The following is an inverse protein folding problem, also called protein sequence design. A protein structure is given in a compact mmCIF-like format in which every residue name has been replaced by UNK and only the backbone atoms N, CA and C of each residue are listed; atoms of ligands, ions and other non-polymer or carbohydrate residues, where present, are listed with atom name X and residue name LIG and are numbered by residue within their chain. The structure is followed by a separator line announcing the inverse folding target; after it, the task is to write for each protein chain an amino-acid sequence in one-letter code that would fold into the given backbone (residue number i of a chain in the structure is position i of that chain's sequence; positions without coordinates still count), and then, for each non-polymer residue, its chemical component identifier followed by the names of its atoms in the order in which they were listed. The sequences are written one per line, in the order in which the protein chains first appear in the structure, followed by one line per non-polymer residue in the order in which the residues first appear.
data_IF_111241324184
#
_entry.id   IF_111241324184
#
_cell.length_a   1.000
_cell.length_b   1.000
_cell.length_c   1.000
_cell.angle_alpha   90.00
_cell.angle_beta   90.00
_cell.angle_gamma   90.00
#
_symmetry.space_group_name_H-M   'P 1'
#
loop_
_entity.id
_entity.type
_entity.pdbx_description
1 polymer ?
#
# COMPACT_ATOMS: atom_id res chain seq x y z
N UNK A 1 -62.14 -38.98 44.02
CA UNK A 1 -60.92 -38.26 44.76
C UNK A 1 -59.45 -39.02 44.58
N UNK A 2 -58.95 -38.48 43.38
CA UNK A 2 -57.37 -38.50 43.17
C UNK A 2 -56.71 -37.74 44.10
N UNK A 3 -55.61 -37.93 44.96
CA UNK A 3 -54.70 -37.17 45.49
C UNK A 3 -53.32 -37.22 44.56
N UNK A 4 -53.42 -35.63 44.05
CA UNK A 4 -51.70 -35.70 43.42
C UNK A 4 -50.72 -35.41 44.21
N UNK A 5 -49.74 -36.39 43.90
CA UNK A 5 -48.30 -36.55 44.84
C UNK A 5 -47.42 -35.69 43.56
N UNK A 6 -46.89 -34.12 44.14
CA UNK A 6 -46.54 -34.04 43.81
C UNK A 6 -44.94 -34.47 43.72
N UNK A 7 -43.91 -34.90 43.28
CA UNK A 7 -42.47 -34.94 43.88
C UNK A 7 -41.28 -33.77 43.48
N UNK A 8 -41.14 -32.86 44.28
CA UNK A 8 -39.87 -31.97 44.19
C UNK A 8 -39.04 -32.56 44.28
N UNK A 9 -38.17 -32.55 43.13
CA UNK A 9 -36.93 -32.87 42.63
C UNK A 9 -35.67 -31.87 42.73
N UNK A 10 -34.85 -32.05 43.75
CA UNK A 10 -34.33 -30.78 44.44
C UNK A 10 -32.87 -30.93 43.49
N UNK A 11 -32.63 -30.36 42.08
CA UNK A 11 -31.71 -30.70 41.94
C UNK A 11 -30.42 -29.81 42.73
N UNK A 12 -29.16 -30.58 43.56
CA UNK A 12 -27.99 -30.01 44.22
C UNK A 12 -27.27 -29.49 42.51
N UNK A 13 -26.89 -28.48 42.53
CA UNK A 13 -26.23 -27.76 41.25
C UNK A 13 -24.74 -28.05 42.33
N UNK A 14 -23.86 -28.81 41.55
CA UNK A 14 -22.33 -29.14 42.16
C UNK A 14 -21.27 -27.95 41.48
N UNK A 15 -21.23 -26.89 41.92
CA UNK A 15 -19.90 -25.85 41.17
C UNK A 15 -18.99 -27.11 41.65
N UNK A 16 -18.00 -27.22 40.20
CA UNK A 16 -17.02 -27.64 40.57
C UNK A 16 -15.71 -26.78 39.93
N UNK A 17 -15.02 -26.22 40.83
CA UNK A 17 -14.02 -24.97 40.82
C UNK A 17 -12.88 -26.27 39.90
N UNK A 18 -12.02 -25.19 38.70
CA UNK A 18 -12.00 -26.01 37.79
C UNK A 18 -10.81 -24.60 38.16
N UNK A 19 -9.87 -25.45 39.03
CA UNK A 19 -8.53 -24.06 38.94
C UNK A 19 -7.81 -24.93 37.84
N UNK A 20 -8.03 -24.32 36.71
CA UNK A 20 -6.98 -24.47 35.73
C UNK A 20 -5.55 -24.15 36.10
N UNK A 21 -4.54 -24.73 36.56
CA UNK A 21 -3.30 -24.58 36.96
C UNK A 21 -2.92 -23.85 35.47
N UNK A 22 -2.04 -23.13 35.38
CA UNK A 22 -1.18 -22.27 34.32
C UNK A 22 0.36 -22.92 34.55
N UNK A 23 0.61 -23.86 33.86
CA UNK A 23 1.82 -24.63 33.89
C UNK A 23 2.88 -23.35 33.20
N UNK A 24 3.87 -22.82 33.69
CA UNK A 24 4.52 -22.48 33.24
C UNK A 24 5.35 -22.88 31.77
N UNK A 25 4.93 -21.88 30.37
CA UNK A 25 5.50 -22.20 29.10
C UNK A 25 7.30 -22.20 29.55
N UNK A 26 7.55 -23.00 29.00
CA UNK A 26 8.99 -23.57 29.25
C UNK A 26 9.34 -22.36 27.68
N UNK A 27 10.32 -21.66 28.53
CA UNK A 27 11.17 -21.37 27.71
C UNK A 27 12.05 -21.60 26.58
N UNK A 28 11.64 -21.72 25.29
CA UNK A 28 11.86 -22.10 23.99
C UNK A 28 13.37 -21.70 24.11
N UNK A 29 14.43 -21.91 23.97
CA UNK A 29 15.39 -21.62 24.02
C UNK A 29 15.28 -21.57 22.46
N UNK A 30 15.39 -20.21 21.98
CA UNK A 30 15.63 -19.91 20.27
C UNK A 30 17.47 -20.16 20.34
N UNK A 31 17.31 -20.78 19.63
CA UNK A 31 18.84 -21.48 18.78
C UNK A 31 19.44 -20.00 18.80
N UNK A 32 20.98 -19.91 19.10
CA UNK A 32 21.45 -18.61 18.34
C UNK A 32 21.63 -18.64 17.39
N UNK A 33 20.86 -18.23 16.27
CA UNK A 33 21.40 -17.48 15.22
C UNK A 33 22.69 -17.03 15.91
N UNK A 34 23.72 -17.75 15.05
CA UNK A 34 24.98 -16.93 14.52
C UNK A 34 25.07 -15.93 14.12
N UNK A 35 24.58 -14.64 14.38
CA UNK A 35 24.79 -13.20 14.49
C UNK A 35 26.00 -12.19 14.18
N UNK A 36 27.28 -13.30 13.77
CA UNK A 36 28.72 -13.02 13.82
C UNK A 36 29.38 -12.46 11.79
N UNK A 37 28.01 -12.74 11.54
CA UNK A 37 28.71 -12.14 9.90
C UNK A 37 28.21 -10.39 9.67
N UNK A 38 28.49 -9.72 9.79
CA UNK A 38 28.55 -8.13 9.42
C UNK A 38 27.53 -7.73 8.91
N UNK A 39 26.55 -8.22 9.99
CA UNK A 39 25.45 -7.39 9.41
C UNK A 39 25.39 -5.70 9.42
N UNK A 40 25.58 -5.24 8.10
CA UNK A 40 25.68 -4.08 8.26
C UNK A 40 24.73 -3.00 8.55
N UNK A 41 24.65 -2.61 9.58
CA UNK A 41 23.60 -1.64 10.53
C UNK A 41 23.28 -0.59 9.48
N UNK A 42 21.54 -0.90 9.35
CA UNK A 42 21.17 -0.24 8.32
C UNK A 42 20.65 1.52 9.44
N UNK A 43 21.01 2.76 8.54
CA UNK A 43 21.09 4.10 9.69
C UNK A 43 19.29 4.43 8.65
N UNK A 44 18.96 5.48 9.17
CA UNK A 44 17.88 6.34 8.67
C UNK A 44 18.63 7.18 7.84
N UNK A 45 18.89 7.65 6.44
CA UNK A 45 18.91 8.61 5.56
C UNK A 45 17.92 9.61 5.09
N UNK A 46 16.71 9.54 5.00
CA UNK A 46 15.95 10.20 4.74
C UNK A 46 14.33 9.91 5.42
N UNK A 47 13.97 10.97 5.81
CA UNK A 47 12.56 10.75 6.69
C UNK A 47 11.07 11.61 5.79
N UNK A 48 10.04 11.35 6.04
CA UNK A 48 8.73 12.55 6.38
C UNK A 48 7.67 11.98 7.09
N UNK A 49 7.83 13.01 8.54
CA UNK A 49 6.89 12.12 9.12
C UNK A 49 5.34 13.39 9.13
N UNK A 50 5.45 14.11 8.00
CA UNK A 50 4.53 14.86 8.02
C UNK A 50 3.46 15.76 8.86
N UNK A 51 4.59 16.08 10.56
CA UNK A 51 4.05 16.76 10.99
C UNK A 51 4.14 18.03 11.37
N UNK A 52 4.71 18.72 9.62
CA UNK A 52 4.16 20.59 9.43
C UNK A 52 2.76 20.17 8.56
N UNK A 53 1.79 21.57 9.22
CA UNK A 53 -0.08 21.52 8.80
C UNK A 53 0.40 22.37 7.90
N UNK A 54 -0.45 21.47 6.74
CA UNK A 54 -0.73 22.49 5.25
C UNK A 54 -0.36 21.90 4.22
N UNK A 55 0.24 22.33 3.39
CA UNK A 55 0.81 21.68 1.97
C UNK A 55 2.16 20.71 2.48
N UNK A 56 2.15 19.36 1.64
CA UNK A 56 3.23 18.63 2.04
C UNK A 56 4.47 19.34 1.30
N UNK A 57 5.45 19.16 1.79
CA UNK A 57 7.04 19.47 1.49
C UNK A 57 7.59 19.59 0.29
N UNK A 58 7.21 20.65 -0.22
CA UNK A 58 7.42 20.80 -1.70
C UNK A 58 9.04 20.53 -2.30
N UNK A 59 10.06 20.64 -1.31
CA UNK A 59 11.15 19.83 -1.61
C UNK A 59 11.81 18.52 -1.83
N UNK A 60 10.61 17.55 -0.58
CA UNK A 60 10.64 16.43 -0.65
C UNK A 60 9.51 15.77 -1.93
N UNK A 61 8.38 16.40 -2.11
CA UNK A 61 7.66 15.79 -3.11
C UNK A 61 7.43 17.07 -4.43
N UNK A 62 6.34 15.90 -4.97
CA UNK A 62 5.86 16.46 -6.09
C UNK A 62 4.62 15.86 -6.74
N UNK A 63 3.84 16.67 -7.00
CA UNK A 63 2.18 15.91 -7.41
C UNK A 63 2.42 15.97 -8.68
N UNK A 64 1.67 14.76 -9.00
CA UNK A 64 0.96 14.51 -10.61
C UNK A 64 -0.26 15.71 -10.96
N UNK A 65 -0.97 15.85 -11.76
CA UNK A 65 -1.85 16.96 -11.77
C UNK A 65 -2.81 15.80 -13.39
N UNK A 66 -4.06 16.12 -13.50
CA UNK A 66 -4.35 15.78 -14.28
C UNK A 66 -4.98 14.23 -14.44
N UNK A 67 -5.75 13.62 -15.81
CA UNK A 67 -6.42 12.21 -15.65
C UNK A 67 -4.16 11.80 -16.28
N UNK A 68 -4.05 10.45 -15.57
CA UNK A 68 -2.73 10.21 -15.92
C UNK A 68 -2.82 9.02 -16.34
N UNK A 69 -3.67 7.88 -15.64
CA UNK A 69 -3.15 6.39 -16.16
C UNK A 69 -4.44 5.28 -15.64
N UNK A 70 -4.85 4.52 -16.45
CA UNK A 70 -5.40 2.96 -16.10
C UNK A 70 -7.13 3.67 -15.93
N UNK A 71 -7.46 4.58 -17.17
CA UNK A 71 -8.13 5.39 -17.62
C UNK A 71 -9.52 5.42 -15.66
N UNK A 72 -8.33 5.76 -14.66
CA UNK A 72 -8.98 6.44 -13.80
C UNK A 72 -9.71 7.68 -13.41
N UNK A 73 -10.66 7.64 -12.87
CA UNK A 73 -12.20 8.50 -12.67
C UNK A 73 -11.73 9.69 -11.86
N UNK A 74 -11.03 10.03 -11.46
CA UNK A 74 -10.47 11.25 -10.77
C UNK A 74 -9.17 12.16 -11.75
N UNK A 75 -9.30 13.16 -11.47
CA UNK A 75 -8.46 14.31 -11.84
C UNK A 75 -7.43 14.51 -10.39
N UNK A 76 -5.88 14.31 -10.68
CA UNK A 76 -5.33 14.44 -9.43
C UNK A 76 -4.95 15.72 -9.38
N UNK A 77 -5.07 16.56 -8.54
CA UNK A 77 -4.49 17.62 -8.06
C UNK A 77 -4.27 18.08 -6.20
N UNK A 78 -2.70 18.88 -6.39
CA UNK A 78 -2.63 18.84 -5.20
C UNK A 78 -3.46 19.34 -4.01
N UNK A 79 -4.46 20.21 -4.21
CA UNK A 79 -5.68 20.37 -2.90
C UNK A 79 -6.01 19.22 -2.28
N UNK A 80 -6.03 18.36 -3.17
CA UNK A 80 -6.49 16.71 -1.89
C UNK A 80 -5.47 16.07 -1.56
N UNK A 81 -4.40 16.85 -1.43
CA UNK A 81 -3.22 16.47 -0.23
C UNK A 81 -3.02 17.31 0.58
N UNK A 82 -3.25 17.00 1.81
CA UNK A 82 -2.61 17.97 2.93
C UNK A 82 -1.81 17.40 3.93
N UNK A 83 -0.95 18.31 4.96
CA UNK A 83 -0.89 17.37 6.26
C UNK A 83 -1.63 18.21 7.52
N UNK A 84 -2.18 17.08 8.01
CA UNK A 84 -2.87 17.44 9.20
C UNK A 84 -2.62 16.28 10.64
N UNK A 85 -2.99 16.82 11.77
CA UNK A 85 -2.69 15.78 12.23
C UNK A 85 -1.68 14.98 12.72
N UNK A 86 -0.80 15.27 12.07
CA UNK A 86 0.49 14.17 11.75
C UNK A 86 0.22 13.69 10.89
N UNK A 87 -0.26 13.63 10.27
CA UNK A 87 -0.68 12.87 9.03
C UNK A 87 -0.34 13.38 7.29
N UNK A 88 0.01 12.90 6.42
CA UNK A 88 -0.49 13.30 4.96
C UNK A 88 -1.74 12.22 4.95
N UNK A 89 -2.67 13.39 4.67
CA UNK A 89 -4.22 13.19 4.34
C UNK A 89 -4.25 13.01 3.02
N UNK A 90 -4.21 12.27 1.67
CA UNK A 90 -4.85 12.16 0.52
C UNK A 90 -6.28 12.03 0.76
N UNK A 91 -7.26 12.50 0.06
CA UNK A 91 -8.85 12.86 0.03
C UNK A 91 -9.38 13.09 -1.08
N UNK A 92 -9.98 11.51 -1.75
CA UNK A 92 -10.83 11.41 -2.63
C UNK A 92 -12.12 11.73 -2.69
N UNK A 93 -12.42 13.14 -3.52
CA UNK A 93 -13.72 13.58 -3.53
C UNK A 93 -14.67 13.85 -4.52
N UNK A 94 -15.96 13.54 -4.38
CA UNK A 94 -17.09 13.55 -5.79
C UNK A 94 -17.11 14.92 -5.93
N UNK A 95 -16.52 15.69 -6.87
CA UNK A 95 -16.69 16.70 -7.18
C UNK A 95 -16.75 17.16 -8.55
N UNK A 96 -17.62 17.79 -8.68
CA UNK A 96 -17.40 18.54 -10.86
C UNK A 96 -16.92 19.53 -11.06
N UNK A 97 -16.41 19.19 -12.33
CA UNK A 97 -15.53 20.45 -12.61
C UNK A 97 -15.76 20.69 -13.94
N UNK A 98 -15.47 21.64 -14.57
CA UNK A 98 -14.59 21.40 -16.33
C UNK A 98 -13.51 20.81 -16.43
N UNK A 99 -13.42 19.70 -17.39
CA UNK A 99 -11.90 19.45 -17.86
C UNK A 99 -11.17 20.42 -18.76
N UNK A 100 -10.18 21.27 -18.05
CA UNK A 100 -9.66 22.21 -18.99
C UNK A 100 -8.91 21.19 -20.37
N UNK A 101 -9.15 20.36 -20.31
CA UNK A 101 -8.08 19.69 -21.34
C UNK A 101 -9.26 18.74 -22.54
N UNK A 102 -10.26 19.28 -22.24
CA UNK A 102 -11.66 18.88 -22.92
C UNK A 102 -11.32 18.89 -24.51
N UNK A 103 -11.32 18.33 -25.45
CA UNK A 103 -11.20 18.21 -27.19
C UNK A 103 -12.98 17.43 -27.74
N UNK A 104 -13.29 18.65 -28.10
CA UNK A 104 -14.42 17.81 -28.83
C UNK A 104 -13.87 17.12 -29.75
N UNK A 105 -14.94 15.77 -30.04
CA UNK A 105 -14.48 14.37 -30.96
C UNK A 105 -13.32 13.70 -30.61
N UNK A 106 -12.49 14.10 -29.28
CA UNK A 106 -11.47 13.54 -29.38
C UNK A 106 -11.62 11.95 -28.67
N UNK A 107 -10.71 10.87 -28.99
CA UNK A 107 -10.94 9.69 -28.97
C UNK A 107 -10.05 9.20 -27.41
N UNK A 108 -9.18 9.88 -27.14
CA UNK A 108 -8.37 9.99 -25.96
C UNK A 108 -9.06 10.21 -24.62
N UNK A 109 -9.22 8.83 -23.74
CA UNK A 109 -9.72 9.09 -22.33
C UNK A 109 -9.67 10.11 -21.17
N UNK A 110 -8.30 11.11 -21.98
CA UNK A 110 -8.22 11.64 -21.11
C UNK A 110 -8.74 13.29 -21.31
N UNK A 111 -8.79 13.15 -22.40
CA UNK A 111 -9.31 14.66 -23.38
C UNK A 111 -11.25 14.43 -23.91
N UNK A 112 -11.37 13.43 -23.77
CA UNK A 112 -12.78 13.20 -24.29
C UNK A 112 -14.09 13.50 -23.48
N UNK A 113 -13.92 13.23 -21.94
CA UNK A 113 -14.30 13.91 -20.74
C UNK A 113 -14.40 15.43 -20.74
N UNK A 114 -15.95 15.91 -21.07
CA UNK A 114 -16.52 17.42 -20.92
C UNK A 114 -15.96 17.82 -19.22
N UNK A 115 -16.05 16.65 -18.13
CA UNK A 115 -16.51 16.84 -16.93
C UNK A 115 -14.87 16.03 -16.62
N UNK A 116 -14.75 16.94 -15.02
CA UNK A 116 -14.07 16.21 -14.23
C UNK A 116 -14.96 15.87 -13.04
N UNK A 117 -15.80 14.33 -12.74
CA UNK A 117 -16.51 14.17 -11.89
C UNK A 117 -15.69 13.47 -10.53
N UNK A 118 -14.81 13.80 -10.70
CA UNK A 118 -14.26 13.37 -9.07
C UNK A 118 -12.56 13.39 -9.16
N UNK A 119 -12.19 14.12 -7.57
CA UNK A 119 -10.82 14.50 -7.52
C UNK A 119 -10.13 13.87 -6.90
N UNK A 120 -8.25 13.12 -6.88
CA UNK A 120 -7.80 12.78 -5.88
C UNK A 120 -6.41 13.85 -5.72
N UNK A 121 -5.26 12.71 -5.33
CA UNK A 121 -4.12 13.41 -5.13
C UNK A 121 -3.08 11.88 -5.44
N UNK A 122 -2.05 12.41 -6.13
CA UNK A 122 -1.17 11.38 -5.85
C UNK A 122 0.50 12.65 -5.98
N UNK A 123 1.53 12.01 -5.13
CA UNK A 123 2.45 12.45 -5.00
C UNK A 123 3.63 11.97 -5.02
N UNK A 124 4.82 12.23 -5.41
CA UNK A 124 5.82 11.53 -6.01
C UNK A 124 6.59 12.02 -5.34
N UNK A 125 7.45 11.55 -4.68
CA UNK A 125 8.78 11.25 -4.46
C UNK A 125 9.79 12.11 -5.39
N UNK A 126 10.69 13.31 -4.91
CA UNK A 126 11.54 13.87 -6.01
C UNK A 126 12.88 13.06 -5.95
N UNK A 127 13.32 12.66 -7.09
CA UNK A 127 14.07 11.64 -8.02
C UNK A 127 15.68 12.44 -7.03
N UNK A 128 15.97 13.20 -6.03
CA UNK A 128 17.17 13.43 -5.17
C UNK A 128 16.72 12.51 -4.56
N UNK A 129 15.72 12.21 -4.06
CA UNK A 129 15.49 11.14 -2.51
C UNK A 129 15.55 10.18 -2.86
N UNK A 130 15.51 9.78 -4.36
CA UNK A 130 15.36 7.78 -4.58
C UNK A 130 16.98 7.53 -3.91
N UNK A 131 15.90 5.89 -3.88
CA UNK A 131 17.02 5.27 -2.87
C UNK A 131 17.15 3.83 -3.64
N UNK A 132 17.98 3.32 -3.28
CA UNK A 132 18.70 2.28 -3.80
C UNK A 132 19.20 1.05 -2.62
N UNK A 133 18.53 -0.18 -2.05
CA UNK A 133 19.17 -0.90 -1.23
C UNK A 133 18.86 -0.61 0.41
N UNK A 134 18.53 -1.17 1.22
CA UNK A 134 18.28 -1.51 2.31
C UNK A 134 17.18 -1.33 2.89
N UNK A 135 16.36 -0.73 3.54
CA UNK A 135 14.70 -0.85 3.84
C UNK A 135 13.80 0.76 4.07
N UNK A 136 13.04 0.42 2.93
CA UNK A 136 12.27 1.80 3.08
C UNK A 136 10.53 1.54 3.81
N UNK A 137 9.91 1.67 5.16
CA UNK A 137 8.77 1.88 6.01
C UNK A 137 7.57 2.77 5.66
N UNK A 138 6.63 2.56 5.78
CA UNK A 138 5.65 3.68 5.32
C UNK A 138 4.38 2.81 5.83
N UNK A 139 4.31 3.65 7.16
CA UNK A 139 3.08 3.53 7.96
C UNK A 139 1.78 4.27 7.59
N UNK A 140 0.93 3.79 7.54
CA UNK A 140 -0.03 3.97 6.43
C UNK A 140 -1.74 3.64 7.18
N UNK A 141 -2.79 4.50 7.19
CA UNK A 141 -4.01 3.47 7.20
C UNK A 141 -5.08 3.59 5.92
N UNK A 142 -5.80 2.84 5.30
CA UNK A 142 -6.30 2.71 4.05
C UNK A 142 -8.01 2.46 4.64
N UNK A 143 -8.90 3.35 3.54
CA UNK A 143 -9.80 2.68 3.54
C UNK A 143 -10.27 1.89 2.37
N UNK A 144 -10.86 0.27 2.43
CA UNK A 144 -11.33 -1.03 2.16
C UNK A 144 -12.50 -0.90 1.43
N UNK A 145 -13.02 0.24 0.67
CA UNK A 145 -13.75 -0.13 -0.43
C UNK A 145 -14.18 -0.16 -1.49
N UNK A 146 -14.91 -0.56 -2.45
CA UNK A 146 -14.67 -0.86 -3.91
C UNK A 146 -15.02 0.31 -4.81
N UNK A 147 -14.32 0.75 -5.54
CA UNK A 147 -14.03 1.79 -6.28
C UNK A 147 -12.36 2.55 -5.81
N UNK A 148 -12.10 2.42 -4.89
CA UNK A 148 -11.10 2.97 -3.70
C UNK A 148 -9.84 2.33 -4.38
N UNK A 149 -8.76 2.90 -4.74
CA UNK A 149 -7.44 2.05 -4.90
C UNK A 149 -6.40 3.20 -4.44
N UNK A 150 -6.15 2.98 -3.19
CA UNK A 150 -4.91 3.35 -2.79
C UNK A 150 -3.63 2.53 -2.82
N UNK A 151 -2.48 3.36 -3.42
CA UNK A 151 -1.02 2.57 -3.31
C UNK A 151 -0.10 3.49 -2.72
N UNK A 152 0.82 2.38 -2.46
CA UNK A 152 2.34 2.85 -2.45
C UNK A 152 3.28 1.70 -2.89
N UNK A 153 4.00 2.45 -4.07
CA UNK A 153 4.96 2.26 -5.01
C UNK A 153 5.44 2.97 -5.26
N UNK A 154 7.02 2.29 -6.14
CA UNK A 154 8.08 2.98 -6.83
C UNK A 154 8.26 1.94 -8.11
N UNK A 155 8.76 3.56 -8.56
CA UNK A 155 9.89 3.43 -10.48
C UNK A 155 10.93 3.82 -10.14
N UNK A 156 11.49 2.82 -11.16
CA UNK A 156 13.03 3.26 -11.35
C UNK A 156 13.50 4.59 -12.07
N UNK A 157 14.28 5.06 -11.67
CA UNK A 157 14.58 6.68 -11.96
C UNK A 157 14.84 6.74 -13.38
N UNK A 158 15.37 6.07 -14.49
CA UNK A 158 15.72 5.62 -15.48
C UNK A 158 14.77 4.83 -16.41
N UNK A 159 14.84 5.02 -17.55
CA UNK A 159 14.18 4.06 -18.11
C UNK A 159 12.42 4.44 -18.59
N UNK A 160 11.74 3.66 -19.45
CA UNK A 160 10.38 3.31 -20.35
C UNK A 160 10.00 2.53 -19.03
N UNK A 161 8.44 2.53 -18.47
CA UNK A 161 7.95 1.98 -18.08
C UNK A 161 7.35 0.65 -18.91
N UNK A 162 7.12 -0.93 -18.87
CA UNK A 162 7.48 -1.27 -17.23
C UNK A 162 9.34 -1.40 -17.17
N UNK A 163 9.72 -1.17 -18.30
CA UNK A 163 11.43 -2.01 -18.19
C UNK A 163 12.50 -0.84 -16.97
N UNK A 164 11.67 0.25 -16.12
CA UNK A 164 12.41 0.87 -15.61
C UNK A 164 12.21 0.06 -14.06
N UNK A 165 11.37 -0.77 -13.92
CA UNK A 165 10.73 -1.35 -13.06
C UNK A 165 9.96 -0.82 -12.08
N UNK A 166 9.02 -1.36 -11.62
CA UNK A 166 7.94 -1.22 -10.66
C UNK A 166 7.77 -2.01 -9.44
N UNK A 167 7.59 -1.74 -8.14
CA UNK A 167 7.19 -2.58 -7.05
C UNK A 167 5.83 -1.67 -6.13
N UNK A 168 5.10 -2.76 -6.33
CA UNK A 168 3.66 -2.28 -5.77
C UNK A 168 3.49 -2.88 -4.56
N UNK A 169 4.27 -2.07 -3.03
CA UNK A 169 4.39 -2.19 -1.83
C UNK A 169 2.88 -2.49 -0.75
N UNK A 170 2.36 -1.65 -1.97
CA UNK A 170 1.06 -2.32 -1.12
C UNK A 170 0.11 -1.63 -2.68
N UNK A 171 -1.04 -2.36 -2.52
CA UNK A 171 -2.33 -1.88 -3.12
C UNK A 171 -3.75 -2.36 -2.47
N UNK A 172 -4.45 -1.68 -2.93
CA UNK A 172 -5.86 -2.40 -2.41
C UNK A 172 -6.86 -2.03 -3.89
N UNK A 173 -7.11 -2.77 -4.12
CA UNK A 173 -8.55 -3.40 -4.58
C UNK A 173 -9.21 -4.36 -5.41
N UNK A 174 -10.52 -4.44 -5.43
CA UNK A 174 -10.83 -6.03 -5.69
C UNK A 174 -10.90 -6.18 -4.39
N UNK A 175 -11.60 -6.20 -3.21
CA UNK A 175 -11.53 -6.36 -1.85
C UNK A 175 -9.97 -7.03 -1.75
N UNK A 176 -9.15 -7.19 -1.99
CA UNK A 176 -8.08 -7.61 -1.88
C UNK A 176 -6.63 -6.37 -1.26
N UNK A 177 -5.77 -6.94 -0.73
CA UNK A 177 -4.50 -6.50 -0.19
C UNK A 177 -3.63 -7.15 -1.29
N UNK A 178 -2.81 -6.21 -2.06
CA UNK A 178 -1.58 -6.51 -3.05
C UNK A 178 -0.13 -6.33 -2.80
N UNK A 179 0.54 -6.97 -2.76
CA UNK A 179 2.06 -6.64 -3.58
C UNK A 179 2.62 -7.62 -4.50
N UNK A 180 3.23 -6.63 -5.63
CA UNK A 180 3.65 -6.88 -6.86
C UNK A 180 5.04 -6.30 -7.20
N UNK A 181 5.71 -7.23 -8.02
CA UNK A 181 6.92 -6.43 -9.05
C UNK A 181 6.22 -6.83 -10.49
N UNK A 182 7.26 -5.65 -11.15
CA UNK A 182 7.13 -5.63 -13.11
C UNK A 182 8.61 -5.05 -13.06
N UNK A 183 8.87 -6.06 -13.69
CA UNK A 183 9.40 -6.03 -15.23
C UNK A 183 9.03 -5.96 -16.53
N UNK A 184 10.10 -5.61 -17.90
CA UNK A 184 9.68 -5.44 -18.95
C UNK A 184 9.40 -6.53 -19.86
N UNK A 185 8.65 -6.82 -20.62
CA UNK A 185 7.98 -7.79 -21.37
C UNK A 185 9.53 -7.87 -22.72
N UNK A 186 9.09 -8.48 -23.38
CA UNK A 186 9.92 -7.99 -25.00
C UNK A 186 9.25 -7.37 -25.57
N UNK A 187 7.70 -7.04 -25.36
CA UNK A 187 6.97 -6.26 -25.50
C UNK A 187 6.61 -4.78 -25.42
N UNK A 188 6.90 -4.00 -25.51
CA UNK A 188 7.48 -2.42 -25.10
C UNK A 188 6.07 -2.36 -24.70
N UNK A 189 6.00 -1.46 -23.43
CA UNK A 189 4.84 -0.85 -22.61
C UNK A 189 3.65 -1.84 -22.02
N UNK A 190 4.46 -3.13 -22.11
CA UNK A 190 4.21 -5.04 -21.64
C UNK A 190 4.74 -4.99 -20.27
N UNK A 191 4.18 -5.33 -19.01
CA UNK A 191 4.65 -5.87 -17.68
C UNK A 191 4.81 -7.20 -17.78
N UNK A 192 5.84 -7.96 -17.27
CA UNK A 192 5.81 -9.32 -16.45
C UNK A 192 5.60 -9.16 -15.05
N UNK A 193 4.76 -9.62 -14.50
CA UNK A 193 4.18 -9.45 -13.36
C UNK A 193 4.42 -10.64 -12.30
N UNK A 194 4.97 -10.40 -11.45
CA UNK A 194 5.31 -11.20 -9.83
C UNK A 194 4.51 -10.92 -8.98
N UNK A 195 2.98 -11.51 -8.44
CA UNK A 195 2.08 -10.88 -7.88
C UNK A 195 1.76 -11.59 -6.84
N UNK A 196 1.29 -11.02 -5.38
CA UNK A 196 0.34 -11.29 -4.48
C UNK A 196 -0.45 -11.08 -4.12
N UNK A 197 -1.20 -11.73 -3.34
CA UNK A 197 -2.92 -10.91 -2.79
C UNK A 197 -3.70 -11.26 -1.83
N UNK A 198 -4.02 -10.48 -0.80
CA UNK A 198 -4.45 -11.59 0.87
C UNK A 198 -5.87 -10.91 0.50
N UNK A 199 -7.06 -11.72 0.60
CA UNK A 199 -8.49 -11.00 0.49
C UNK A 199 -8.96 -10.77 2.00
N UNK A 200 -9.06 -9.38 1.85
CA UNK A 200 -9.92 -8.87 3.03
C UNK A 200 -10.74 -9.64 4.34
N UNK A 201 -11.16 -10.68 3.91
CA UNK A 201 -11.66 -11.75 4.89
C UNK A 201 -10.43 -12.57 5.60
N UNK A 202 -9.43 -12.30 5.21
CA UNK A 202 -7.89 -13.04 5.79
C UNK A 202 -8.15 -12.35 7.05
N UNK A 203 -8.75 -11.15 6.81
CA UNK A 203 -8.02 -10.00 8.36
C UNK A 203 -9.12 -9.92 8.85
N UNK A 204 -9.00 -9.35 10.24
CA UNK A 204 -9.54 -8.58 11.09
C UNK A 204 -10.72 -7.78 10.59
N UNK A 205 -12.22 -7.92 11.10
CA UNK A 205 -13.07 -6.78 10.75
C UNK A 205 -12.94 -5.33 10.77
N UNK A 206 -12.08 -5.28 11.94
CA UNK A 206 -11.56 -3.89 12.13
C UNK A 206 -10.40 -3.10 11.35
N UNK A 207 -9.73 -4.13 11.02
CA UNK A 207 -8.04 -3.98 10.33
C UNK A 207 -7.84 -2.71 9.91
N UNK A 208 -9.03 -2.39 8.74
CA UNK A 208 -9.05 -0.74 8.02
C UNK A 208 -9.34 0.16 8.73
N UNK A 209 -9.29 0.09 9.91
CA UNK A 209 -9.43 1.04 11.45
C UNK A 209 -7.98 1.34 11.76
N UNK A 210 -7.24 0.61 11.69
CA UNK A 210 -5.81 0.90 12.14
C UNK A 210 -5.05 1.28 11.31
N UNK A 211 -3.79 1.83 11.83
CA UNK A 211 -2.25 2.19 10.90
C UNK A 211 -1.83 0.55 10.77
N UNK A 212 -1.13 0.61 9.46
CA UNK A 212 -0.30 -0.95 8.67
C UNK A 212 0.88 -0.29 8.32
N UNK A 213 2.26 -1.06 8.69
CA UNK A 213 3.28 -1.01 8.48
C UNK A 213 3.37 -1.85 7.46
N UNK A 214 4.02 -1.13 6.12
CA UNK A 214 3.95 -1.26 4.87
C UNK A 214 5.66 -1.16 4.83
N UNK A 215 6.35 -2.35 4.41
CA UNK A 215 8.21 -2.28 4.68
C UNK A 215 8.59 -3.26 2.94
N UNK A 216 9.19 -2.29 2.73
CA UNK A 216 10.12 -2.80 1.15
C UNK A 216 11.49 -3.29 1.65
N UNK A 217 11.96 -4.13 1.96
CA UNK A 217 13.40 -4.63 1.91
C UNK A 217 13.99 -5.11 0.75
N UNK A 218 14.88 -4.03 0.48
CA UNK A 218 15.57 -4.65 -0.75
C UNK A 218 17.25 -4.39 -0.49
N UNK A 219 17.89 -6.41 -1.16
CA UNK A 219 19.66 -6.27 -1.15
C UNK A 219 19.68 -6.25 -2.60
N UNK A 220 20.60 -6.44 -2.76
CA UNK A 220 21.67 -6.53 -3.97
C UNK A 220 20.88 -7.85 -4.63
N UNK A 221 20.24 -9.08 -3.65
CA UNK A 221 20.13 -10.19 -4.88
C UNK A 221 18.43 -10.72 -4.55
N UNK A 222 17.73 -9.86 -3.47
CA UNK A 222 17.09 -9.96 -2.69
C UNK A 222 15.80 -8.48 -2.90
N UNK A 223 14.39 -8.26 -3.33
CA UNK A 223 13.51 -7.26 -2.71
C UNK A 223 12.47 -8.28 -1.53
N UNK A 224 11.96 -8.41 -1.07
CA UNK A 224 11.11 -8.15 0.32
C UNK A 224 10.28 -7.42 0.82
N UNK A 225 8.58 -7.96 0.06
CA UNK A 225 7.72 -6.31 0.48
C UNK A 225 6.34 -7.42 1.61
N UNK A 226 6.65 -6.93 2.82
CA UNK A 226 6.72 -7.13 4.19
C UNK A 226 4.91 -6.13 4.61
N UNK A 227 4.10 -6.99 5.43
CA UNK A 227 2.94 -6.19 5.95
C UNK A 227 3.24 -6.47 7.82
N UNK A 228 3.08 -5.28 8.35
CA UNK A 228 3.05 -5.56 9.83
C UNK A 228 4.38 -6.88 10.31
N UNK A 229 5.43 -6.98 9.22
CA UNK A 229 6.78 -7.60 9.68
C UNK A 229 6.27 -9.23 8.98
N UNK A 230 4.94 -9.25 8.68
CA UNK A 230 4.84 -10.69 7.65
C UNK A 230 5.07 -10.59 6.08
N UNK A 231 5.55 -10.84 5.69
CA UNK A 231 6.17 -11.88 4.13
C UNK A 231 4.93 -11.39 3.51
N UNK A 232 4.24 -10.38 2.38
CA UNK A 232 3.21 -10.39 1.41
C UNK A 232 4.05 -11.43 -0.42
N UNK A 233 5.12 -10.63 -0.29
CA UNK A 233 5.86 -11.36 -1.57
C UNK A 233 7.40 -10.91 -1.68
N UNK A 234 8.01 -11.84 -2.57
CA UNK A 234 8.96 -11.63 -2.22
C UNK A 234 10.38 -12.10 -3.72
N UNK A 235 11.01 -11.45 -4.13
CA UNK A 235 11.49 -11.79 -5.62
C UNK A 235 13.27 -11.83 -5.70
N UNK A 236 13.54 -13.00 -6.71
CA UNK A 236 15.26 -12.66 -6.77
C UNK A 236 15.64 -11.98 -7.98
N UNK A 237 16.66 -11.19 -7.50
CA UNK A 237 16.72 -10.27 -8.29
C UNK A 237 18.02 -10.58 -9.34
N UNK A 238 18.68 -11.94 -8.75
CA UNK A 238 19.67 -12.81 -9.53
C UNK A 238 19.02 -13.05 -10.57
N UNK A 239 17.98 -13.75 -10.83
CA UNK A 239 17.11 -13.72 -12.30
C UNK A 239 16.08 -12.38 -12.77
N UNK A 240 15.59 -11.51 -12.05
CA UNK A 240 14.71 -10.37 -12.82
C UNK A 240 15.53 -9.52 -13.38
N UNK A 241 15.16 -9.93 -14.71
CA UNK A 241 15.78 -9.64 -16.23
C UNK A 241 14.92 -8.85 -17.03
N UNK A 242 14.33 -7.96 -17.51
CA UNK A 242 14.23 -7.46 -18.56
C UNK A 242 14.16 -8.34 -19.86
N UNK A 243 13.38 -8.69 -20.69
CA UNK A 243 12.95 -9.21 -21.69
C UNK A 243 13.19 -8.21 -22.79
N UNK A 244 13.22 -7.35 -22.76
CA UNK A 244 13.97 -6.25 -23.69
C UNK A 244 15.08 -5.43 -23.84
N UNK A 245 15.29 -5.48 -23.08
CA UNK A 245 17.01 -5.25 -22.92
C UNK A 245 17.99 -5.77 -22.31
N UNK A 246 17.61 -6.81 -21.64
CA UNK A 246 18.30 -7.62 -20.83
C UNK A 246 18.92 -7.23 -19.62
N UNK A 247 18.47 -5.91 -18.98
CA UNK A 247 18.90 -5.34 -17.67
C UNK A 247 17.85 -5.62 -16.94
N UNK A 248 18.23 -5.65 -15.43
CA UNK A 248 17.89 -5.77 -14.37
C UNK A 248 17.11 -4.57 -13.94
N UNK A 249 16.08 -3.92 -13.87
CA UNK A 249 15.27 -2.84 -13.62
C UNK A 249 15.49 -2.54 -12.11
N UNK A 250 15.75 -3.02 -11.21
CA UNK A 250 16.01 -3.24 -9.64
C UNK A 250 17.42 -2.68 -9.18
N UNK A 251 18.33 -2.94 -10.21
CA UNK A 251 19.75 -2.76 -10.26
C UNK A 251 19.76 -0.95 -10.24
N UNK A 252 19.10 0.08 -10.22
CA UNK A 252 18.98 1.35 -10.28
C UNK A 252 18.30 2.37 -8.83
N UNK A 253 18.32 3.04 -8.46
CA UNK A 253 17.48 3.73 -7.34
C UNK A 253 15.99 4.07 -7.82
N UNK A 254 15.06 3.63 -7.23
CA UNK A 254 13.22 4.04 -7.12
C UNK A 254 13.35 5.02 -6.41
N UNK A 255 12.16 6.13 -7.10
CA UNK A 255 10.83 6.83 -6.33
C UNK A 255 9.83 6.33 -5.91
N UNK A 256 9.08 6.77 -4.60
CA UNK A 256 8.08 6.64 -4.28
C UNK A 256 6.76 7.33 -4.70
N UNK A 257 5.84 6.82 -4.93
CA UNK A 257 4.65 7.29 -5.02
C UNK A 257 3.82 6.92 -4.11
N UNK A 258 2.55 8.07 -3.57
CA UNK A 258 1.60 7.76 -2.64
C UNK A 258 0.17 8.56 -3.68
N UNK A 259 -0.97 7.42 -3.85
CA UNK A 259 -1.84 7.98 -4.66
C UNK A 259 -3.02 7.34 -3.94
N UNK A 260 -4.06 7.68 -4.31
CA UNK A 260 -5.37 7.40 -3.85
C UNK A 260 -6.19 7.86 -5.48
N UNK A 261 -5.97 6.30 -6.03
CA UNK A 261 -6.58 6.36 -7.53
C UNK A 261 -8.43 5.96 -7.09
N UNK A 262 -9.30 6.16 -8.34
CA UNK A 262 -10.78 5.84 -7.72
C UNK A 262 -11.20 5.15 -8.98
N UNK A 263 -11.82 3.82 -9.29
CA UNK A 263 -12.11 3.81 -10.56
C UNK A 263 -11.12 3.05 -11.46
N UNK A 264 -11.27 3.57 -12.35
CA UNK A 264 -10.11 2.64 -13.21
C UNK A 264 -10.34 1.73 -13.54
N UNK A 265 -9.38 1.02 -14.46
CA UNK A 265 -9.16 -0.54 -14.69
C UNK A 265 -9.38 -1.75 -13.89
N UNK A 266 -8.79 -1.29 -12.45
CA UNK A 266 -8.54 -2.17 -11.22
C UNK A 266 -9.48 -1.57 -10.01
N UNK A 267 -10.04 -0.25 -10.26
CA UNK A 267 -10.66 0.01 -8.87
C UNK A 267 -12.18 -0.97 -8.48
N UNK A 268 -12.60 -0.26 -10.10
CA UNK A 268 -13.87 -1.13 -10.28
C UNK A 268 -14.88 0.02 -10.07
N UNK A 269 -16.12 -0.04 -9.73
CA UNK A 269 -17.57 1.04 -9.55
C UNK A 269 -17.23 1.52 -8.71
N UNK A 270 -17.41 3.27 -8.81
CA UNK A 270 -17.91 4.43 -7.87
C UNK A 270 -19.14 4.29 -7.07
N UNK A 271 -20.44 3.34 -7.32
CA UNK A 271 -21.85 4.00 -7.37
C UNK A 271 -21.79 3.62 -6.19
N UNK A 272 -21.12 3.25 -5.15
CA UNK A 272 -21.22 2.62 -3.86
C UNK A 272 -20.40 3.02 -3.08
N UNK A 273 -19.42 3.97 -3.10
CA UNK A 273 -18.25 4.35 -2.42
C UNK A 273 -18.61 5.60 -2.03
N UNK A 274 -18.60 5.91 -1.01
CA UNK A 274 -18.77 6.73 0.34
C UNK A 274 -17.52 7.90 -0.12
N UNK A 275 -18.05 9.64 0.09
CA UNK A 275 -17.01 10.53 -0.50
C UNK A 275 -17.25 11.71 0.60
N UNK A 276 -16.63 12.64 1.22
CA UNK A 276 -15.10 12.06 0.98
C UNK A 276 -14.36 10.72 1.65
N UNK A 277 -12.99 10.02 0.75
CA UNK A 277 -12.48 8.92 1.29
C UNK A 277 -11.20 9.87 1.23
N UNK A 278 -10.62 9.17 2.95
CA UNK A 278 -9.20 9.51 3.17
C UNK A 278 -8.07 8.42 3.07
N UNK A 279 -6.78 8.33 2.59
CA UNK A 279 -6.06 7.79 2.68
C UNK A 279 -4.72 8.76 3.43
N UNK A 280 -4.44 8.08 4.69
CA UNK A 280 -3.72 8.43 5.94
C UNK A 280 -2.26 7.96 6.22
N UNK A 281 -1.20 8.83 5.52
CA UNK A 281 0.49 8.19 6.11
C UNK A 281 0.71 9.07 7.17
N UNK A 282 1.30 8.25 7.95
CA UNK A 282 1.86 8.58 9.56
C UNK A 282 3.24 9.43 9.10
N UNK A 283 3.97 7.94 8.52
CA UNK A 283 5.49 8.37 8.12
C UNK A 283 5.88 7.80 6.68
N UNK A 284 6.83 8.27 6.37
CA UNK A 284 7.74 7.19 5.40
C UNK A 284 9.16 7.38 5.69
N UNK A 285 9.89 6.28 5.99
CA UNK A 285 11.44 6.46 6.52
C UNK A 285 11.96 5.35 5.26
N UNK A 286 13.22 5.72 5.24
CA UNK A 286 14.11 5.09 4.17
C UNK A 286 15.45 4.89 5.47
N UNK A 287 15.79 4.00 5.03
CA UNK A 287 17.16 3.37 5.65
C UNK A 287 18.03 2.20 4.74
N UNK A 288 19.30 3.07 4.68
CA UNK A 288 20.54 2.45 3.95
C UNK A 288 21.71 2.32 4.32
N UNK A 289 22.18 1.48 4.38
CA UNK A 289 23.91 0.99 5.18
C UNK A 289 24.70 2.18 3.99
N UNK A 290 25.13 2.66 5.45
CA UNK A 290 26.79 3.89 5.57
C UNK A 290 27.73 3.10 5.07
#
# INVERSE_FOLDING_TARGET
MFKLIIFLFLTTILFSNCKTAVEPIDSYSLGSIDTTKNAKTLKLVWSDEFNIEGSPDSTKWRFESGFVRNEEAQWYQKENAVCANGNLVITGKKERKNNPNFIIGSTDWKTNRSFIDYTSASLVMKKEHAFQYGKMEVRAKIITQTGLWPAIWTLGINGEWPSNGEVDVMEYYGNKILANFAIGSATRCKAIWDSSSKPMSSFDANWANSYHLWTLEWTENKMEILLDGVSMNSIDLTTSINKSDGKNPFRQAHYLLLNLALGGNNGGSLANTTFPSQYLVDYVKVYAQK
#
